data_IF_440247374726
#
_entry.id   IF_440247374726
#
_cell.length_a   1.000
_cell.length_b   1.000
_cell.length_c   1.000
_cell.angle_alpha   90.00
_cell.angle_beta   90.00
_cell.angle_gamma   90.00
#
_symmetry.space_group_name_H-M   'P 1'
#
loop_
_entity.id
_entity.type
_entity.pdbx_description
1 polymer ?
#
# COMPACT_ATOMS: atom_id res chain seq x y z
N UNK A 1 -16.18 -15.37 -1.89
CA UNK A 1 -15.69 -14.41 -0.36
C UNK A 1 -14.26 -13.66 -1.07
N UNK A 2 -14.20 -12.73 -0.85
CA UNK A 2 -13.49 -11.67 -1.14
C UNK A 2 -12.03 -11.72 -0.86
N UNK A 3 -11.21 -11.74 -1.85
CA UNK A 3 -10.00 -11.97 -1.97
C UNK A 3 -8.89 -10.88 -2.08
N UNK A 4 -7.96 -10.57 -1.25
CA UNK A 4 -6.47 -10.00 -1.11
C UNK A 4 -5.51 -10.84 -1.57
N UNK A 5 -5.04 -9.81 -3.06
CA UNK A 5 -3.81 -10.57 -3.33
C UNK A 5 -2.50 -10.10 -3.61
N UNK A 6 -1.05 -10.03 -3.39
CA UNK A 6 -0.21 -9.29 -3.71
C UNK A 6 0.59 -9.96 -4.78
N UNK A 7 1.11 -9.11 -5.66
CA UNK A 7 1.76 -9.61 -6.71
C UNK A 7 3.27 -8.69 -7.15
N UNK A 8 4.39 -9.43 -7.48
CA UNK A 8 5.14 -8.73 -7.58
C UNK A 8 5.52 -8.58 -9.21
N UNK A 9 6.16 -7.76 -10.15
CA UNK A 9 7.09 -7.78 -11.26
C UNK A 9 8.21 -6.94 -11.21
N UNK A 10 9.13 -7.48 -12.22
CA UNK A 10 10.41 -6.95 -12.64
C UNK A 10 9.87 -5.67 -13.47
N UNK A 11 10.72 -4.64 -13.65
CA UNK A 11 11.03 -3.39 -14.34
C UNK A 11 10.72 -3.77 -15.57
N UNK A 12 9.86 -2.95 -16.84
CA UNK A 12 9.75 -3.38 -17.85
C UNK A 12 8.52 -3.53 -18.57
N UNK A 13 7.58 -4.53 -17.63
CA UNK A 13 6.53 -4.48 -18.18
C UNK A 13 5.28 -3.76 -17.59
N UNK A 14 5.81 -2.87 -16.88
CA UNK A 14 4.82 -1.58 -16.31
C UNK A 14 5.17 -0.32 -16.72
N UNK A 15 4.35 0.82 -17.34
CA UNK A 15 5.25 1.94 -18.09
C UNK A 15 5.91 2.81 -17.43
N UNK A 16 5.72 2.85 -15.79
CA UNK A 16 6.32 3.89 -14.66
C UNK A 16 7.89 3.27 -14.41
N UNK A 17 7.91 1.95 -14.94
CA UNK A 17 9.31 1.36 -14.93
C UNK A 17 10.07 1.97 -14.94
N UNK A 18 9.93 2.82 -16.53
CA UNK A 18 10.92 4.21 -17.15
C UNK A 18 11.71 5.01 -15.90
N UNK A 19 10.34 5.10 -14.91
CA UNK A 19 11.31 6.10 -14.21
C UNK A 19 12.68 5.81 -13.11
N UNK A 20 12.59 4.55 -13.27
CA UNK A 20 13.92 3.90 -12.60
C UNK A 20 14.67 3.49 -13.30
N UNK A 21 15.00 4.07 -15.11
CA UNK A 21 16.08 3.97 -15.66
C UNK A 21 16.51 5.63 -15.25
N UNK A 22 15.73 6.43 -15.06
CA UNK A 22 16.04 8.22 -14.66
C UNK A 22 16.55 8.13 -13.49
N UNK A 23 15.43 7.58 -12.21
CA UNK A 23 15.80 7.69 -11.16
C UNK A 23 16.10 6.55 -10.19
N UNK A 24 17.21 5.71 -10.09
CA UNK A 24 17.70 4.56 -9.83
C UNK A 24 17.10 4.57 -8.24
N UNK A 25 17.36 5.50 -7.67
CA UNK A 25 17.33 5.23 -6.18
C UNK A 25 15.61 5.44 -5.62
N UNK A 26 14.91 6.20 -6.70
CA UNK A 26 13.47 6.80 -6.31
C UNK A 26 12.73 5.59 -6.26
N UNK A 27 11.53 6.10 -5.43
CA UNK A 27 10.53 4.99 -5.08
C UNK A 27 9.38 5.39 -5.36
N UNK A 28 8.44 5.15 -6.05
CA UNK A 28 7.32 5.37 -6.72
C UNK A 28 6.06 5.02 -5.85
N UNK A 29 4.50 5.33 -5.10
CA UNK A 29 3.82 5.33 -4.79
C UNK A 29 2.76 5.73 -5.23
N UNK A 30 2.01 4.95 -5.96
CA UNK A 30 0.78 5.43 -6.80
C UNK A 30 -0.36 5.69 -5.67
N UNK A 31 -0.96 6.63 -5.94
CA UNK A 31 -1.99 7.45 -4.81
C UNK A 31 -3.52 6.47 -5.05
N UNK A 32 -3.97 6.44 -3.74
CA UNK A 32 -5.25 5.82 -3.74
C UNK A 32 -6.46 6.68 -5.05
N UNK A 33 -6.65 5.99 -5.63
CA UNK A 33 -7.97 6.94 -6.76
C UNK A 33 -9.12 5.52 -6.73
N UNK A 34 -9.74 5.91 -6.39
CA UNK A 34 -11.40 5.52 -6.38
C UNK A 34 -11.31 5.53 -8.28
N UNK A 35 -11.62 4.50 -9.26
CA UNK A 35 -11.58 4.01 -10.91
C UNK A 35 -12.90 5.17 -11.35
N UNK A 36 -12.60 5.69 -11.96
CA UNK A 36 -13.44 6.46 -12.68
C UNK A 36 -13.45 5.77 -14.06
N UNK A 37 -14.80 5.82 -14.96
CA UNK A 37 -14.38 5.30 -16.03
C UNK A 37 -13.58 5.50 -17.05
N UNK A 38 -12.66 6.12 -16.83
CA UNK A 38 -12.02 6.67 -17.96
C UNK A 38 -10.28 6.94 -17.41
N UNK A 39 -9.95 6.83 -16.02
CA UNK A 39 -8.50 6.91 -15.50
C UNK A 39 -8.41 6.52 -14.51
N UNK A 40 -7.49 5.16 -14.68
CA UNK A 40 -7.30 4.08 -13.81
C UNK A 40 -6.56 4.46 -12.25
N UNK A 41 -5.56 5.22 -13.02
CA UNK A 41 -4.51 6.07 -11.62
C UNK A 41 -4.09 7.23 -11.94
N UNK A 42 -4.48 8.21 -11.77
CA UNK A 42 -4.14 9.62 -12.57
C UNK A 42 -2.85 10.61 -11.64
N UNK A 43 -2.47 9.84 -10.64
CA UNK A 43 -1.64 10.39 -9.72
C UNK A 43 -0.48 9.61 -8.83
N UNK A 44 0.73 9.61 -8.73
CA UNK A 44 1.73 8.83 -7.89
C UNK A 44 2.75 10.18 -6.59
N UNK A 45 3.11 9.40 -5.42
CA UNK A 45 4.42 10.04 -4.84
C UNK A 45 5.67 9.90 -5.52
N UNK A 46 6.41 10.54 -6.03
CA UNK A 46 7.87 9.77 -6.52
C UNK A 46 8.59 10.69 -5.25
N UNK A 47 9.11 9.48 -4.49
CA UNK A 47 9.92 9.90 -3.28
C UNK A 47 11.55 9.30 -3.54
N UNK A 48 12.49 9.78 -2.75
CA UNK A 48 14.13 9.76 -2.53
C UNK A 48 14.62 10.03 -4.34
N UNK A 49 14.14 11.22 -4.64
CA UNK A 49 14.55 11.87 -5.52
C UNK A 49 15.08 13.37 -5.17
N UNK A 50 16.25 14.00 -5.70
CA UNK A 50 16.63 15.23 -5.65
C UNK A 50 15.71 16.34 -6.39
N UNK A 51 15.01 17.52 -5.45
CA UNK A 51 14.54 18.38 -6.38
C UNK A 51 15.16 18.81 -7.72
N UNK A 52 17.13 19.02 -7.58
CA UNK A 52 17.50 19.23 -8.73
C UNK A 52 17.19 18.40 -10.24
N UNK A 53 17.33 17.17 -9.53
CA UNK A 53 17.28 15.93 -10.89
C UNK A 53 16.14 15.68 -11.65
N UNK A 54 14.68 15.97 -11.42
CA UNK A 54 13.88 15.69 -11.47
C UNK A 54 13.40 16.61 -12.66
N UNK A 55 13.56 15.71 -13.76
CA UNK A 55 12.96 15.87 -15.10
C UNK A 55 12.13 14.52 -15.80
N UNK A 56 10.83 15.24 -15.61
CA UNK A 56 9.39 14.21 -16.02
C UNK A 56 9.66 14.33 -17.56
N UNK A 57 10.46 15.05 -18.31
CA UNK A 57 10.30 15.06 -19.73
C UNK A 57 11.19 14.07 -20.13
N UNK A 58 11.83 13.69 -19.47
CA UNK A 58 12.87 12.40 -19.74
C UNK A 58 12.68 10.77 -19.41
N UNK A 59 11.46 11.39 -19.30
CA UNK A 59 10.89 9.58 -18.88
C UNK A 59 9.91 9.29 -20.16
N UNK A 60 9.98 8.93 -21.18
CA UNK A 60 9.70 8.46 -22.38
C UNK A 60 9.01 6.62 -22.42
N UNK A 61 7.70 6.57 -22.51
CA UNK A 61 7.31 5.32 -22.56
C UNK A 61 5.92 4.99 -23.22
N UNK A 62 5.73 4.01 -24.30
CA UNK A 62 4.81 4.45 -25.61
C UNK A 62 3.43 4.47 -24.49
N UNK A 63 3.11 3.85 -23.14
CA UNK A 63 2.31 3.80 -22.32
C UNK A 63 1.60 5.14 -21.61
N UNK A 64 2.78 5.87 -21.77
CA UNK A 64 2.55 7.34 -20.97
C UNK A 64 2.52 8.32 -21.78
N UNK A 65 1.33 8.98 -21.86
CA UNK A 65 0.97 10.61 -22.96
C UNK A 65 1.85 11.76 -22.64
N UNK A 66 1.87 12.19 -20.65
CA UNK A 66 2.58 12.82 -20.20
C UNK A 66 2.52 12.29 -18.81
N UNK A 67 3.88 13.37 -17.93
CA UNK A 67 4.20 13.26 -16.53
C UNK A 67 3.90 14.99 -16.25
N UNK A 68 3.63 15.16 -15.02
CA UNK A 68 3.18 16.71 -14.69
C UNK A 68 3.55 16.51 -13.18
N UNK A 69 4.84 17.26 -12.59
CA UNK A 69 4.83 17.51 -11.08
C UNK A 69 3.48 18.23 -10.65
N UNK A 70 2.76 17.83 -9.53
CA UNK A 70 1.63 18.79 -9.44
C UNK A 70 1.57 19.54 -8.15
N UNK A 71 2.45 18.95 -7.17
CA UNK A 71 3.01 19.42 -5.82
C UNK A 71 3.96 18.91 -5.43
N UNK A 72 4.47 19.43 -4.32
CA UNK A 72 5.98 18.88 -3.67
C UNK A 72 6.29 19.46 -2.17
N UNK A 73 5.75 18.51 -1.52
CA UNK A 73 5.39 18.38 -0.07
C UNK A 73 6.81 17.35 0.70
N UNK A 74 7.63 17.80 1.53
CA UNK A 74 8.61 17.22 2.48
C UNK A 74 9.58 16.28 1.18
N UNK A 75 10.01 17.50 0.30
CA UNK A 75 10.48 17.08 -0.71
C UNK A 75 10.15 15.83 -1.27
N UNK A 76 8.95 15.43 -0.86
CA UNK A 76 8.48 14.21 -2.56
C UNK A 76 7.70 15.03 -3.21
N UNK A 77 7.65 14.24 -4.77
CA UNK A 77 6.75 14.97 -5.62
C UNK A 77 5.32 14.34 -5.96
N UNK A 78 4.57 15.18 -6.30
CA UNK A 78 3.21 14.68 -6.40
C UNK A 78 2.65 14.83 -7.65
N UNK A 79 2.83 13.95 -8.46
CA UNK A 79 2.59 13.77 -10.33
C UNK A 79 1.45 13.17 -10.58
N UNK A 80 1.07 13.81 -11.67
CA UNK A 80 -0.15 13.63 -12.54
C UNK A 80 0.12 12.77 -13.52
N UNK A 81 -0.40 11.73 -13.73
CA UNK A 81 0.07 10.91 -15.16
C UNK A 81 -1.11 10.51 -15.70
N UNK A 82 -0.35 10.98 -17.32
CA UNK A 82 -1.81 10.76 -18.16
C UNK A 82 -1.59 9.44 -19.25
N UNK A 83 -1.95 8.73 -19.14
CA UNK A 83 -1.60 7.16 -19.73
C UNK A 83 -2.33 6.96 -21.52
N UNK A 84 -1.62 6.56 -21.54
CA UNK A 84 -1.92 5.70 -22.71
C UNK A 84 -2.82 4.46 -22.73
N UNK A 85 -3.87 4.62 -22.89
CA UNK A 85 -4.97 3.20 -22.57
C UNK A 85 -5.00 2.06 -23.93
N UNK A 86 -4.48 2.38 -24.73
CA UNK A 86 -4.36 1.63 -25.89
C UNK A 86 -3.41 0.93 -25.67
N UNK A 87 -2.01 1.15 -24.90
CA UNK A 87 -0.74 0.23 -24.50
C UNK A 87 -1.40 -0.56 -23.59
N UNK A 88 -1.08 -1.91 -23.83
CA UNK A 88 -1.41 -3.05 -23.18
C UNK A 88 -0.26 -3.38 -22.04
N UNK A 89 -0.91 -3.56 -20.92
CA UNK A 89 -0.05 -3.02 -19.83
C UNK A 89 -0.33 -3.74 -18.32
N UNK A 90 -0.17 -3.74 -17.31
CA UNK A 90 -0.25 -4.49 -16.05
C UNK A 90 -1.48 -3.80 -15.93
N UNK A 91 -2.09 -2.74 -16.24
CA UNK A 91 -3.58 -2.00 -15.84
C UNK A 91 -4.61 -1.90 -17.03
N UNK A 92 -4.09 -2.41 -17.79
CA UNK A 92 -5.26 -3.29 -18.83
C UNK A 92 -5.95 -4.50 -18.28
N UNK A 93 -4.85 -5.42 -17.76
CA UNK A 93 -5.43 -7.03 -17.08
C UNK A 93 -6.13 -6.15 -15.63
N UNK A 94 -5.83 -5.31 -15.36
CA UNK A 94 -6.56 -5.10 -13.78
C UNK A 94 -8.08 -4.16 -14.67
N UNK A 95 -8.34 -3.77 -15.77
CA UNK A 95 -9.57 -3.03 -16.30
C UNK A 95 -9.84 -4.48 -16.75
N UNK A 96 -9.97 -5.79 -17.46
CA UNK A 96 -10.04 -6.56 -18.45
C UNK A 96 -10.52 -7.69 -17.26
N UNK A 97 -9.73 -7.78 -16.03
CA UNK A 97 -10.12 -8.51 -14.98
C UNK A 97 -11.60 -7.98 -14.04
N UNK A 98 -12.04 -8.53 -13.33
CA UNK A 98 -12.80 -8.09 -12.32
C UNK A 98 -11.50 -8.19 -11.00
N UNK A 99 -10.77 -7.44 -11.37
CA UNK A 99 -9.91 -6.97 -9.86
C UNK A 99 -10.22 -5.74 -9.60
N UNK A 100 -9.99 -4.83 -8.70
CA UNK A 100 -9.48 -3.65 -8.20
C UNK A 100 -8.14 -3.75 -7.43
N UNK A 101 -7.54 -2.73 -8.05
CA UNK A 101 -6.26 -2.49 -7.49
C UNK A 101 -6.43 -2.00 -6.27
N UNK A 102 -5.48 -1.97 -5.33
CA UNK A 102 -5.67 -1.24 -4.29
C UNK A 102 -4.60 -0.58 -3.69
N UNK A 103 -3.28 -0.96 -3.93
CA UNK A 103 -2.06 -0.42 -3.84
C UNK A 103 -0.64 -0.99 -5.27
N UNK A 104 -0.29 0.60 -5.67
CA UNK A 104 1.08 0.05 -6.15
C UNK A 104 2.21 0.42 -5.90
N UNK A 105 3.59 -0.21 -5.41
CA UNK A 105 4.52 0.60 -5.01
C UNK A 105 5.71 0.02 -5.50
N UNK A 106 6.58 0.72 -6.38
CA UNK A 106 7.56 0.93 -7.31
C UNK A 106 9.17 0.86 -6.35
N UNK A 107 9.92 0.34 -6.51
CA UNK A 107 11.34 0.43 -5.87
C UNK A 107 12.10 -0.37 -6.51
N UNK A 108 13.62 0.33 -6.97
CA UNK A 108 14.56 -0.48 -7.00
C UNK A 108 15.18 -1.31 -8.58
N UNK A 109 13.46 -0.78 -9.33
CA UNK A 109 13.17 -1.65 -10.62
C UNK A 109 12.22 -3.16 -10.33
N UNK A 110 11.60 -2.95 -9.23
CA UNK A 110 10.64 -4.05 -8.93
C UNK A 110 9.38 -3.10 -8.49
N UNK A 111 8.17 -3.71 -8.81
CA UNK A 111 6.59 -3.49 -8.42
C UNK A 111 6.35 -4.42 -7.69
N UNK A 112 5.64 -3.77 -6.44
CA UNK A 112 4.51 -4.57 -6.04
C UNK A 112 3.18 -4.05 -6.24
N UNK A 113 2.39 -4.75 -6.46
CA UNK A 113 0.64 -4.65 -6.58
C UNK A 113 -0.14 -5.30 -5.38
N UNK A 114 -0.69 -4.63 -5.17
CA UNK A 114 -2.08 -5.57 -4.02
C UNK A 114 -3.29 -5.12 -4.73
N UNK A 115 -4.20 -6.26 -5.35
CA UNK A 115 -5.28 -6.20 -5.86
C UNK A 115 -6.39 -7.13 -4.73
N UNK A 116 -7.51 -6.40 -5.25
CA UNK A 116 -8.62 -7.43 -4.42
C UNK A 116 -9.72 -7.62 -5.83
N UNK A 117 -10.02 -9.21 -5.42
CA UNK A 117 -11.27 -9.78 -6.37
C UNK A 117 -12.27 -10.17 -5.41
N UNK A 118 -13.52 -10.72 -6.15
CA UNK A 118 -14.65 -10.98 -5.69
C UNK A 118 -14.67 -12.31 -4.72
N UNK A 119 -13.76 -12.95 -5.72
CA UNK A 119 -13.15 -14.47 -5.21
C UNK A 119 -12.19 -14.96 -5.65
N UNK A 120 -11.64 -16.21 -5.50
CA UNK A 120 -10.17 -16.82 -5.59
C UNK A 120 -10.29 -16.77 -8.23
N UNK A 121 -11.39 -17.04 -8.67
CA UNK A 121 -11.33 -17.02 -10.14
C UNK A 121 -11.33 -15.74 -10.39
N UNK A 122 -11.42 -14.23 -10.18
CA UNK A 122 -11.07 -12.68 -9.97
C UNK A 122 -9.38 -13.09 -10.08
N UNK A 123 -9.32 -13.69 -9.07
CA UNK A 123 -7.39 -13.61 -9.11
C UNK A 123 -6.88 -14.43 -10.10
N UNK A 124 -7.06 -15.49 -9.95
CA UNK A 124 -6.92 -16.39 -11.77
C UNK A 124 -7.01 -16.30 -13.48
N UNK A 125 -8.18 -15.42 -12.97
CA UNK A 125 -8.45 -14.65 -14.21
C UNK A 125 -7.40 -13.94 -14.65
N UNK A 126 -7.20 -12.97 -13.84
CA UNK A 126 -5.83 -11.69 -13.62
C UNK A 126 -4.64 -12.41 -14.31
N UNK A 127 -3.66 -13.48 -13.36
CA UNK A 127 -2.93 -14.28 -12.79
C UNK A 127 -2.35 -14.75 -15.06
N UNK A 128 -3.92 -15.34 -15.31
CA UNK A 128 -3.95 -15.84 -16.54
C UNK A 128 -3.79 -14.75 -17.80
N UNK A 129 -4.41 -13.53 -17.85
CA UNK A 129 -4.46 -12.42 -18.84
C UNK A 129 -2.85 -11.86 -18.38
N UNK A 130 -2.80 -12.07 -17.60
CA UNK A 130 -1.06 -11.57 -17.21
C UNK A 130 -0.15 -12.34 -18.04
N UNK A 131 -0.20 -13.58 -17.92
CA UNK A 131 0.53 -14.80 -18.89
C UNK A 131 0.86 -14.96 -19.79
N UNK A 132 -0.45 -14.91 -20.44
CA UNK A 132 -1.10 -15.01 -21.95
C UNK A 132 -0.31 -14.04 -22.83
N UNK A 133 0.10 -12.69 -22.12
CA UNK A 133 0.64 -11.33 -22.89
C UNK A 133 2.26 -11.00 -22.61
N UNK A 134 2.67 -12.46 -21.53
CA UNK A 134 3.86 -12.69 -21.30
C UNK A 134 4.04 -11.18 -20.55
N UNK A 135 3.20 -10.48 -19.49
CA UNK A 135 3.54 -10.00 -17.93
C UNK A 135 3.91 -10.65 -17.19
N UNK A 136 5.19 -10.98 -16.83
CA UNK A 136 5.38 -11.88 -15.58
C UNK A 136 5.49 -10.95 -13.87
N UNK A 137 4.43 -11.22 -13.55
CA UNK A 137 3.77 -11.50 -12.50
C UNK A 137 4.00 -12.59 -11.48
N UNK A 138 5.01 -12.27 -10.40
CA UNK A 138 4.60 -13.49 -9.10
C UNK A 138 3.69 -13.12 -7.91
N UNK A 139 2.45 -14.19 -8.07
CA UNK A 139 1.88 -13.91 -6.64
C UNK A 139 2.78 -14.45 -5.20
N UNK A 140 2.64 -13.46 -4.51
CA UNK A 140 3.39 -13.54 -3.27
C UNK A 140 2.98 -13.94 -2.26
N UNK A 141 1.46 -13.09 -2.08
CA UNK A 141 0.80 -13.24 -0.89
C UNK A 141 -0.84 -13.65 -1.61
N UNK A 142 -1.66 -14.30 -0.88
CA UNK A 142 -2.84 -14.29 -1.07
C UNK A 142 -3.96 -14.42 0.44
N UNK A 143 -4.97 -13.60 0.72
CA UNK A 143 -5.46 -13.22 1.97
C UNK A 143 -7.05 -13.46 1.43
N UNK A 144 -7.76 -14.43 2.27
CA UNK A 144 -9.44 -14.39 2.34
C UNK A 144 -9.42 -12.86 3.05
N UNK A 145 -10.68 -11.75 2.70
CA UNK A 145 -11.16 -10.92 3.00
C UNK A 145 -11.88 -11.78 4.29
N UNK A 146 -12.10 -11.62 5.42
CA UNK A 146 -12.96 -11.82 5.91
C UNK A 146 -13.70 -10.83 6.42
N UNK A 147 -14.88 -10.75 6.86
CA UNK A 147 -15.31 -9.34 7.53
C UNK A 147 -14.78 -9.32 8.74
N UNK A 148 -14.48 -7.26 8.83
CA UNK A 148 -14.05 -7.17 9.75
C UNK A 148 -14.55 -7.64 11.35
N UNK A 149 -13.81 -8.86 11.78
CA UNK A 149 -14.17 -9.09 12.74
C UNK A 149 -12.86 -8.38 13.72
N UNK A 150 -14.03 -6.95 14.35
CA UNK A 150 -13.45 -6.15 15.13
C UNK A 150 -12.17 -6.73 16.39
N UNK A 151 -11.43 -7.04 16.11
CA UNK A 151 -9.88 -7.48 16.74
C UNK A 151 -8.73 -8.23 16.06
N UNK A 152 -8.75 -8.40 14.41
CA UNK A 152 -7.43 -9.15 13.93
C UNK A 152 -7.00 -8.00 12.54
N UNK A 153 -7.13 -6.62 12.84
CA UNK A 153 -6.90 -5.63 12.14
C UNK A 153 -5.38 -5.42 12.83
N UNK A 154 -4.65 -5.64 12.48
CA UNK A 154 -2.56 -5.36 12.87
C UNK A 154 -2.49 -6.32 13.71
N UNK A 155 -2.96 -7.63 13.57
CA UNK A 155 -2.53 -8.84 14.61
C UNK A 155 -2.53 -8.59 15.77
N UNK A 156 -3.85 -7.68 16.59
CA UNK A 156 -3.85 -7.85 18.00
C UNK A 156 -4.77 -8.67 18.09
N UNK A 157 -4.37 -9.06 19.28
CA UNK A 157 -4.99 -10.11 20.38
C UNK A 157 -6.08 -8.89 20.99
N UNK A 158 -7.09 -9.59 21.25
CA UNK A 158 -8.36 -8.56 21.84
C UNK A 158 -7.90 -7.67 22.84
N UNK A 159 -7.24 -8.62 23.99
CA UNK A 159 -7.20 -8.07 25.20
C UNK A 159 -6.08 -6.99 25.00
N UNK A 160 -4.91 -6.86 23.79
CA UNK A 160 -3.90 -5.87 23.20
C UNK A 160 -4.70 -4.86 22.76
N UNK A 161 -5.79 -5.00 21.73
CA UNK A 161 -6.63 -4.08 21.27
C UNK A 161 -7.05 -2.88 22.35
N UNK A 162 -7.95 -4.07 23.25
CA UNK A 162 -8.66 -3.20 24.37
C UNK A 162 -7.96 -2.45 25.50
N UNK A 163 -6.36 -2.75 25.27
CA UNK A 163 -5.38 -1.92 26.20
C UNK A 163 -5.02 -0.71 25.38
N UNK A 164 -4.68 -0.70 24.62
CA UNK A 164 -4.27 0.16 23.48
C UNK A 164 -5.50 1.18 23.29
N UNK A 165 -7.04 0.69 22.99
CA UNK A 165 -7.89 1.75 22.88
C UNK A 165 -8.37 2.29 23.96
N UNK A 166 -8.15 1.77 24.91
CA UNK A 166 -8.56 2.62 26.94
C UNK A 166 -7.54 3.28 26.97
N UNK A 167 -5.97 2.94 26.57
CA UNK A 167 -5.50 3.80 26.97
C UNK A 167 -5.12 5.20 26.31
N UNK A 168 -5.85 5.13 24.85
CA UNK A 168 -5.96 6.48 24.07
C UNK A 168 -7.42 6.88 24.25
N UNK A 169 -8.63 6.67 24.86
CA UNK A 169 -9.54 6.95 25.30
C UNK A 169 -9.56 7.90 26.51
N UNK A 170 -8.17 7.72 27.48
CA UNK A 170 -8.51 8.31 28.66
C UNK A 170 -7.05 8.87 28.61
N UNK A 171 -6.56 9.61 27.55
CA UNK A 171 -6.00 10.62 27.47
C UNK A 171 -4.61 10.17 27.49
N UNK A 172 -3.73 8.81 27.61
CA UNK A 172 -2.27 8.26 28.70
C UNK A 172 -1.44 8.78 27.18
N UNK A 173 -1.88 9.16 25.86
CA UNK A 173 -1.05 9.29 24.92
C UNK A 173 -0.72 10.57 24.44
N UNK A 174 -1.96 11.23 24.95
CA UNK A 174 -2.25 13.21 24.49
C UNK A 174 -0.88 13.83 25.71
N UNK A 175 -0.36 14.97 25.27
CA UNK A 175 0.79 15.91 25.50
C UNK A 175 0.02 17.41 26.10
N UNK A 176 -0.18 17.48 27.48
CA UNK A 176 0.37 16.84 28.32
C UNK A 176 -0.71 15.41 28.52
N UNK A 177 -0.23 14.39 29.37
CA UNK A 177 -0.83 13.19 29.23
C UNK A 177 -2.39 13.59 30.52
N UNK A 178 -3.28 12.96 30.30
CA UNK A 178 -4.50 13.10 31.26
C UNK A 178 -4.76 11.67 32.16
N UNK A 179 -4.58 11.04 31.42
CA UNK A 179 -4.02 9.53 32.39
C UNK A 179 -2.96 8.98 32.59
N UNK A 180 -2.29 7.87 33.94
CA UNK A 180 -1.34 7.31 34.16
C UNK A 180 -1.40 5.83 33.42
N UNK A 181 -0.34 4.91 33.29
CA UNK A 181 -0.67 3.75 33.52
C UNK A 181 -1.96 3.03 34.50
N UNK A 182 -1.51 3.30 35.58
CA UNK A 182 -2.18 2.97 36.86
C UNK A 182 -3.16 2.89 36.79
N UNK A 183 -3.80 4.14 35.82
CA UNK A 183 -5.24 4.10 35.81
C UNK A 183 -6.28 3.91 35.06
N UNK A 184 -5.11 3.83 33.91
CA UNK A 184 -6.01 2.50 32.50
C UNK A 184 -5.82 1.17 33.27
N UNK A 185 -4.89 0.81 34.15
CA UNK A 185 -4.99 -0.70 34.29
C UNK A 185 -5.64 -0.93 35.53
N UNK A 186 -6.39 -0.05 36.44
CA UNK A 186 -7.43 -0.13 37.48
C UNK A 186 -8.50 0.01 36.06
N UNK A 187 -8.73 0.35 35.53
CA UNK A 187 -9.97 0.62 34.89
C UNK A 187 -10.32 -0.76 33.93
N UNK A 188 -9.05 -1.16 33.72
CA UNK A 188 -9.26 -2.68 32.99
C UNK A 188 -8.93 -3.99 33.96
N UNK A 189 -9.53 -3.55 35.76
CA UNK A 189 -8.96 -4.67 36.19
C UNK A 189 -8.38 -5.49 36.12
N UNK A 190 -6.65 -5.09 36.11
CA UNK A 190 -5.31 -5.75 35.61
C UNK A 190 -3.87 -5.10 36.34
N UNK A 191 -2.93 -6.09 36.26
CA UNK A 191 -1.74 -5.66 37.14
C UNK A 191 -1.12 -3.94 35.86
N UNK A 192 -0.69 -3.01 36.79
CA UNK A 192 0.22 -1.77 35.87
C UNK A 192 1.17 -2.72 34.69
N UNK A 193 1.91 -3.67 35.23
CA UNK A 193 2.93 -4.96 34.70
C UNK A 193 2.24 -5.67 33.42
N UNK A 194 1.06 -6.19 33.85
CA UNK A 194 -0.08 -6.83 33.08
C UNK A 194 0.08 -5.83 32.00
N UNK A 195 -0.65 -4.63 32.14
CA UNK A 195 -0.76 -3.59 31.14
C UNK A 195 0.08 -3.39 30.02
N UNK A 196 1.51 -3.31 31.12
CA UNK A 196 2.95 -2.71 30.41
C UNK A 196 3.06 -3.80 28.87
N UNK A 197 2.94 -4.70 29.55
CA UNK A 197 3.44 -6.14 28.53
C UNK A 197 2.17 -5.87 27.44
N UNK A 198 0.92 -5.48 27.87
CA UNK A 198 -0.01 -6.02 26.81
C UNK A 198 -0.05 -4.74 25.72
N UNK A 199 0.06 -3.45 26.08
CA UNK A 199 0.38 -2.38 25.69
C UNK A 199 1.80 -2.46 24.46
N UNK A 200 2.96 -3.21 25.00
CA UNK A 200 4.36 -3.51 23.94
C UNK A 200 4.30 -4.22 23.68
N UNK A 201 3.45 -5.46 23.35
CA UNK A 201 2.91 -6.43 22.74
C UNK A 201 2.32 -5.77 20.84
N UNK A 202 0.98 -5.09 21.66
CA UNK A 202 0.32 -4.70 20.81
C UNK A 202 1.03 -3.30 19.64
N UNK A 203 2.12 -2.57 20.17
CA UNK A 203 2.30 -1.73 19.82
C UNK A 203 3.53 -1.95 18.94
N UNK A 204 4.36 -3.47 19.42
CA UNK A 204 5.14 -3.81 18.52
C UNK A 204 4.48 -4.84 17.44
N UNK A 205 2.91 -4.99 17.40
CA UNK A 205 2.11 -5.41 16.52
C UNK A 205 1.91 -4.87 15.41
N UNK A 206 1.62 -3.58 16.19
CA UNK A 206 0.74 -2.44 15.19
C UNK A 206 2.15 -1.88 14.04
N UNK A 207 3.80 -1.61 14.86
CA UNK A 207 4.22 -1.34 13.93
C UNK A 207 4.95 -2.25 13.10
N UNK A 208 4.74 -3.56 13.36
CA UNK A 208 5.05 -4.39 12.24
C UNK A 208 4.06 -4.08 11.17
N UNK A 209 2.80 -4.38 11.46
CA UNK A 209 1.65 -4.47 10.55
C UNK A 209 1.86 -3.20 9.59
N UNK A 210 1.69 -2.06 10.05
CA UNK A 210 1.79 -0.43 9.57
C UNK A 210 3.24 0.16 9.08
N UNK A 211 4.05 0.03 9.79
CA UNK A 211 5.00 0.73 9.22
C UNK A 211 6.90 0.02 8.32
N UNK A 212 6.33 -1.19 9.27
CA UNK A 212 7.00 -2.42 8.89
C UNK A 212 6.82 -3.34 7.75
N UNK A 213 6.55 -3.08 6.55
CA UNK A 213 6.34 -4.07 5.57
C UNK A 213 7.15 -5.35 5.59
N UNK A 214 6.83 -6.65 5.35
CA UNK A 214 7.87 -7.54 4.94
C UNK A 214 8.37 -7.10 4.04
N UNK A 215 9.67 -6.85 3.56
CA UNK A 215 10.22 -6.38 2.63
C UNK A 215 10.53 -8.20 2.09
N UNK A 216 9.05 -8.34 1.38
CA UNK A 216 9.75 -9.87 0.31
C UNK A 216 10.70 -9.84 -0.81
#
# INVERSE_FOLDING_TARGET
MAIEASFTATSGDFPLSEIFSKFPAGKVELDRVVPTTKAIIPYFWLQDVQESDINLDRVEHPGINALRVVDTVDDEFFVRIDWDMDYESILTAILETDVSLISAIGKEGRWTFEIRATDQQGVSAFQSYCRDRDFPVELTQLHALSPLQSGQEYDLTGAQREALTLAYACGYYDSPREATQDDVADELGITRQALASRMQRGTRRLIASTLIRPSG
#
